data_IF_522117055287
#
_entry.id   IF_522117055287
#
_cell.length_a   1.000
_cell.length_b   1.000
_cell.length_c   1.000
_cell.angle_alpha   90.00
_cell.angle_beta   90.00
_cell.angle_gamma   90.00
#
_symmetry.space_group_name_H-M   'P 1'
#
loop_
_entity.id
_entity.type
_entity.pdbx_description
1 polymer ?
#
# COMPACT_ATOMS: atom_id res chain seq x y z
N UNK A 1 -26.60 18.93 -54.95
CA UNK A 1 -26.59 17.62 -54.40
C UNK A 1 -25.24 17.14 -54.44
N UNK A 2 -23.99 17.43 -53.27
CA UNK A 2 -23.08 17.06 -53.04
C UNK A 2 -22.37 18.01 -52.10
N UNK A 3 -21.62 17.07 -50.55
CA UNK A 3 -22.36 17.12 -49.70
C UNK A 3 -21.29 17.54 -48.29
N UNK A 4 -21.96 17.98 -47.38
CA UNK A 4 -21.64 18.68 -46.23
C UNK A 4 -20.23 17.49 -45.83
N UNK A 5 -18.93 18.23 -45.60
CA UNK A 5 -17.59 17.67 -45.21
C UNK A 5 -17.43 18.27 -43.51
N UNK A 6 -18.20 16.98 -42.66
CA UNK A 6 -18.34 17.01 -41.50
C UNK A 6 -16.30 16.81 -40.90
N UNK A 7 -16.04 18.17 -40.29
CA UNK A 7 -15.12 17.99 -39.72
C UNK A 7 -14.88 17.12 -38.20
N UNK A 8 -14.54 15.93 -38.22
CA UNK A 8 -14.70 15.05 -37.38
C UNK A 8 -13.29 15.84 -36.71
N UNK A 9 -13.52 17.21 -35.86
CA UNK A 9 -12.09 16.70 -34.40
C UNK A 9 -11.96 15.92 -33.81
N UNK A 10 -10.85 15.13 -33.92
CA UNK A 10 -10.33 14.21 -33.05
C UNK A 10 -9.37 14.66 -31.98
N UNK A 11 -10.33 15.12 -30.83
CA UNK A 11 -9.58 15.44 -29.54
C UNK A 11 -9.18 14.28 -28.91
N UNK A 12 -8.03 13.81 -29.18
CA UNK A 12 -6.97 13.01 -28.64
C UNK A 12 -6.57 13.77 -27.20
N UNK A 13 -7.60 13.01 -26.33
CA UNK A 13 -6.99 12.95 -25.07
C UNK A 13 -5.38 12.37 -24.68
N UNK A 14 -4.32 13.08 -24.84
CA UNK A 14 -3.49 11.97 -24.07
C UNK A 14 -3.62 12.23 -22.94
N UNK A 15 -4.26 11.20 -22.01
CA UNK A 15 -4.37 10.81 -20.96
C UNK A 15 -2.93 10.63 -20.47
N UNK A 16 -2.26 11.55 -20.00
CA UNK A 16 -1.04 11.73 -19.31
C UNK A 16 -1.29 10.42 -17.69
N UNK A 17 -0.11 9.86 -17.63
CA UNK A 17 -0.12 8.90 -16.57
C UNK A 17 0.95 9.69 -15.70
N UNK A 18 0.36 9.79 -14.49
CA UNK A 18 1.41 10.28 -13.37
C UNK A 18 1.79 9.00 -12.85
N UNK A 19 3.44 8.63 -12.66
CA UNK A 19 3.86 7.93 -11.62
C UNK A 19 4.28 8.70 -10.69
N UNK A 20 4.52 7.12 -9.26
CA UNK A 20 5.25 7.64 -8.23
C UNK A 20 6.62 7.58 -8.21
N UNK A 21 7.14 8.39 -8.02
CA UNK A 21 8.44 8.59 -7.89
C UNK A 21 9.37 8.16 -7.32
N UNK A 22 10.64 7.50 -6.87
CA UNK A 22 11.65 7.06 -5.81
C UNK A 22 11.87 8.52 -4.83
N UNK A 23 11.82 7.82 -3.60
CA UNK A 23 12.08 9.25 -2.41
C UNK A 23 13.53 10.13 -2.78
N UNK A 24 13.51 10.64 -3.14
CA UNK A 24 14.86 11.40 -3.60
C UNK A 24 15.75 12.27 -2.48
N UNK A 25 15.10 12.16 -1.42
CA UNK A 25 15.22 12.98 -0.23
C UNK A 25 15.15 12.44 1.01
N UNK A 26 15.97 11.27 1.36
CA UNK A 26 15.33 10.52 2.64
C UNK A 26 15.72 11.37 3.85
N UNK A 27 14.60 11.10 4.82
CA UNK A 27 14.74 11.86 6.18
C UNK A 27 16.37 11.34 7.07
N UNK A 28 17.15 12.07 7.54
CA UNK A 28 18.43 11.68 8.41
C UNK A 28 17.80 10.91 9.87
N UNK A 29 16.36 11.62 10.13
CA UNK A 29 16.09 11.14 11.69
C UNK A 29 14.80 10.56 11.50
N UNK A 30 14.57 9.31 12.20
CA UNK A 30 12.59 8.95 12.25
C UNK A 30 12.17 10.05 12.73
N UNK A 31 10.82 9.95 12.80
CA UNK A 31 9.68 10.65 13.11
C UNK A 31 9.74 10.64 14.54
N UNK A 32 10.04 9.29 14.80
CA UNK A 32 9.92 8.86 16.54
C UNK A 32 11.09 8.05 16.65
N UNK A 33 12.02 7.98 17.64
CA UNK A 33 13.41 7.44 17.94
C UNK A 33 12.66 6.32 18.92
N UNK A 34 12.43 4.98 18.53
CA UNK A 34 11.61 3.84 19.28
C UNK A 34 11.12 3.05 18.65
N UNK A 35 11.40 1.66 18.70
CA UNK A 35 10.97 0.72 18.13
C UNK A 35 9.37 0.67 17.90
N UNK A 36 9.51 0.99 16.13
CA UNK A 36 7.68 1.46 15.90
C UNK A 36 8.06 0.60 13.98
N UNK A 37 7.70 -0.72 14.27
CA UNK A 37 7.41 -1.26 12.95
C UNK A 37 6.09 -1.34 11.87
N UNK A 38 6.31 -1.24 10.83
CA UNK A 38 4.99 -1.15 9.86
C UNK A 38 3.97 -0.47 10.29
N UNK A 39 4.69 0.98 10.19
CA UNK A 39 3.95 1.92 10.29
C UNK A 39 2.79 2.28 9.34
N UNK A 40 1.55 2.40 9.76
CA UNK A 40 0.41 2.79 9.17
C UNK A 40 -0.10 4.36 9.69
N UNK A 41 -0.48 5.34 8.88
CA UNK A 41 -0.33 6.56 9.42
C UNK A 41 -2.10 6.61 9.06
N UNK A 42 -2.72 7.74 9.49
CA UNK A 42 -4.40 8.12 8.65
C UNK A 42 -4.46 9.35 9.41
N UNK A 43 -5.09 10.33 9.00
CA UNK A 43 -5.92 11.67 9.56
C UNK A 43 -7.86 11.45 9.74
N UNK A 44 -7.89 11.96 10.92
CA UNK A 44 -9.06 12.07 11.61
C UNK A 44 -9.65 13.47 12.17
N UNK A 45 -10.01 14.15 11.55
CA UNK A 45 -11.26 15.59 12.73
C UNK A 45 -9.91 16.51 12.99
N UNK A 46 -9.12 16.51 11.49
CA UNK A 46 -7.52 17.55 11.80
C UNK A 46 -6.89 17.19 12.38
N UNK A 47 -6.80 16.12 13.10
CA UNK A 47 -5.81 15.18 13.79
C UNK A 47 -4.90 14.26 12.80
N UNK A 48 -3.78 14.09 13.22
CA UNK A 48 -2.80 12.97 12.66
C UNK A 48 -2.44 11.83 13.42
N UNK A 49 -3.03 10.66 13.00
CA UNK A 49 -2.31 9.14 13.99
C UNK A 49 -1.39 8.39 13.24
N UNK A 50 -0.64 8.18 13.79
CA UNK A 50 -0.04 6.89 13.27
C UNK A 50 0.67 5.45 14.05
N UNK A 51 -0.29 4.14 13.86
CA UNK A 51 -0.12 2.85 14.58
C UNK A 51 1.48 1.69 13.71
N UNK A 52 1.64 1.09 14.67
CA UNK A 52 2.62 0.46 14.31
C UNK A 52 2.79 -0.80 14.91
N UNK A 53 3.48 -2.22 14.60
CA UNK A 53 4.29 -2.94 15.28
C UNK A 53 5.12 -2.81 16.23
N UNK A 54 4.70 -3.12 17.49
CA UNK A 54 5.71 -3.60 18.81
C UNK A 54 4.71 -3.22 20.14
N UNK A 55 5.34 -4.12 21.01
CA UNK A 55 5.32 -4.45 22.63
C UNK A 55 5.79 -3.76 23.38
N UNK A 56 5.02 -3.58 24.55
CA UNK A 56 5.37 -3.47 26.17
C UNK A 56 5.20 -3.87 27.03
N UNK A 57 5.34 -5.09 27.76
CA UNK A 57 4.93 -5.82 29.22
C UNK A 57 3.20 -5.79 28.93
N UNK A 58 3.27 -6.54 27.58
CA UNK A 58 2.03 -7.31 27.10
C UNK A 58 0.85 -6.41 26.90
N UNK A 59 1.16 -5.07 26.27
CA UNK A 59 0.29 -3.83 25.57
C UNK A 59 1.16 -4.03 24.49
N UNK A 60 -0.34 -3.95 23.02
CA UNK A 60 0.70 -3.95 21.58
C UNK A 60 0.28 -2.47 21.02
N UNK A 61 0.77 -2.54 19.88
CA UNK A 61 0.80 -1.53 18.78
C UNK A 61 1.09 -0.21 18.76
N UNK A 62 1.77 0.69 19.88
CA UNK A 62 2.19 1.66 19.79
C UNK A 62 2.07 2.88 18.68
N UNK A 63 1.10 3.61 19.40
CA UNK A 63 0.28 4.66 18.69
C UNK A 63 0.73 5.98 18.86
N UNK A 64 1.25 6.66 17.89
CA UNK A 64 1.88 7.88 17.81
C UNK A 64 0.42 9.18 17.55
N UNK A 65 0.62 10.36 18.03
CA UNK A 65 -0.14 11.71 17.38
C UNK A 65 0.32 12.49 17.46
N UNK A 66 -0.17 13.48 15.98
CA UNK A 66 0.66 14.77 15.79
C UNK A 66 -0.62 15.67 14.80
N UNK A 67 -0.16 17.10 15.01
CA UNK A 67 -1.39 17.48 14.62
C UNK A 67 -0.67 18.44 13.09
N UNK A 68 0.48 18.30 12.55
CA UNK A 68 0.49 18.62 11.29
C UNK A 68 1.50 17.66 10.50
N UNK A 69 1.18 16.25 11.12
CA UNK A 69 2.24 15.47 10.46
C UNK A 69 3.75 15.12 10.10
N UNK A 70 4.11 16.38 11.10
CA UNK A 70 5.89 16.64 11.08
C UNK A 70 6.28 16.14 12.20
N UNK A 71 5.43 16.43 13.20
CA UNK A 71 6.26 16.85 15.05
C UNK A 71 4.60 15.29 15.73
N UNK A 72 5.31 13.85 15.49
CA UNK A 72 4.82 13.27 16.37
C UNK A 72 5.42 12.85 17.93
N UNK A 73 4.38 12.73 18.91
CA UNK A 73 4.27 12.08 20.04
C UNK A 73 3.84 10.98 20.53
N UNK A 74 4.74 10.32 21.20
CA UNK A 74 4.13 8.66 21.88
C UNK A 74 2.59 8.56 22.42
N UNK A 75 1.86 8.22 21.86
CA UNK A 75 0.56 8.09 23.04
C UNK A 75 0.47 6.97 23.81
N UNK A 76 0.74 5.56 23.13
CA UNK A 76 0.45 4.60 24.02
C UNK A 76 0.39 3.80 23.55
N UNK A 77 0.14 2.66 23.85
CA UNK A 77 -0.63 1.45 23.29
C UNK A 77 -2.18 1.01 22.81
N UNK A 78 -2.86 1.12 22.37
CA UNK A 78 -4.37 0.64 21.90
C UNK A 78 -5.04 -0.47 21.58
N UNK A 79 -4.29 -1.30 21.96
CA UNK A 79 -5.09 -2.72 21.42
C UNK A 79 -5.30 -3.16 22.87
N UNK A 80 -6.67 -4.10 23.24
CA UNK A 80 -7.36 -5.15 24.28
C UNK A 80 -7.19 -6.19 23.13
N UNK A 81 -6.02 -7.10 23.36
CA UNK A 81 -6.20 -8.00 22.71
C UNK A 81 -7.06 -9.41 23.23
N UNK A 82 -7.71 -10.39 22.13
CA UNK A 82 -8.52 -11.15 22.80
C UNK A 82 -8.06 -12.43 23.78
N UNK A 83 -8.53 -12.55 24.78
CA UNK A 83 -8.27 -13.44 26.00
C UNK A 83 -7.39 -15.13 25.89
N UNK A 84 -8.87 -15.38 25.02
CA UNK A 84 -8.82 -17.08 24.84
C UNK A 84 -7.99 -17.36 23.58
N UNK A 85 -7.09 -16.63 23.43
CA UNK A 85 -6.30 -16.87 22.14
C UNK A 85 -4.79 -17.67 22.54
N UNK A 86 -4.24 -18.10 21.45
CA UNK A 86 -3.12 -18.73 21.72
C UNK A 86 -2.13 -17.75 21.08
N UNK A 87 -2.46 -16.65 20.82
CA UNK A 87 -1.36 -15.73 19.93
C UNK A 87 -0.51 -15.31 20.53
N UNK A 88 0.55 -15.04 20.05
CA UNK A 88 1.90 -14.41 20.35
C UNK A 88 2.55 -13.16 20.24
N UNK A 89 2.13 -13.20 18.83
CA UNK A 89 2.82 -12.31 18.13
C UNK A 89 1.64 -11.06 17.39
N UNK A 90 1.39 -10.32 17.18
CA UNK A 90 0.91 -8.90 16.86
C UNK A 90 1.21 -8.09 15.36
N UNK A 91 0.97 -7.99 14.45
CA UNK A 91 1.94 -7.29 13.62
C UNK A 91 0.81 -6.41 12.66
N UNK A 92 1.64 -5.78 12.13
CA UNK A 92 0.63 -4.42 10.59
C UNK A 92 -0.12 -4.05 11.19
N UNK A 93 -0.52 -3.25 11.88
CA UNK A 93 -1.56 -2.54 12.29
C UNK A 93 -2.44 -1.86 11.49
N UNK A 94 -3.90 -1.62 10.89
CA UNK A 94 -4.20 -1.03 9.96
C UNK A 94 -5.57 -0.35 10.74
N UNK A 95 -5.88 1.22 10.30
CA UNK A 95 -6.78 1.45 10.79
C UNK A 95 -8.26 2.12 9.69
N UNK A 96 -9.23 1.42 9.75
CA UNK A 96 -10.16 2.00 8.84
C UNK A 96 -11.08 2.35 9.45
N UNK A 97 -12.10 3.83 8.92
CA UNK A 97 -12.95 4.45 9.62
C UNK A 97 -13.75 4.42 8.51
N UNK A 98 -15.28 3.78 9.43
CA UNK A 98 -16.32 3.45 8.41
C UNK A 98 -17.27 3.94 9.70
N UNK A 99 -18.97 4.54 9.07
CA UNK A 99 -19.77 4.93 10.40
C UNK A 99 -19.24 5.25 12.07
N UNK A 100 -18.57 6.16 11.91
CA UNK A 100 -17.72 6.60 13.31
C UNK A 100 -17.57 5.65 14.33
N UNK A 101 -16.92 4.15 13.33
CA UNK A 101 -16.44 3.51 14.14
C UNK A 101 -14.41 2.95 13.68
N UNK A 102 -13.91 2.31 14.73
CA UNK A 102 -12.55 3.03 14.29
C UNK A 102 -12.72 1.53 14.47
N UNK A 103 -11.71 0.19 12.69
CA UNK A 103 -11.40 -0.68 12.73
C UNK A 103 -9.90 -0.71 12.37
N UNK A 104 -9.37 -1.49 13.33
CA UNK A 104 -8.03 -2.02 13.52
C UNK A 104 -7.30 -3.49 13.43
N UNK A 105 -7.31 -3.12 11.52
CA UNK A 105 -6.88 -4.79 11.34
C UNK A 105 -5.53 -4.81 11.51
N UNK A 106 -5.45 -6.26 11.80
CA UNK A 106 -3.92 -6.75 12.09
C UNK A 106 -3.51 -7.84 12.34
N UNK A 107 -2.67 -8.86 12.10
CA UNK A 107 -2.66 -10.24 12.08
C UNK A 107 -1.65 -10.60 13.23
N UNK A 108 -2.36 -12.04 13.61
CA UNK A 108 -1.92 -12.49 14.28
C UNK A 108 -1.47 -14.15 14.63
N UNK A 109 -0.56 -14.36 15.03
CA UNK A 109 0.16 -15.58 14.61
C UNK A 109 0.97 -15.87 16.13
N UNK A 110 1.69 -16.60 15.95
CA UNK A 110 2.77 -17.80 16.70
C UNK A 110 4.27 -17.71 16.45
N UNK A 111 4.75 -16.59 16.74
CA UNK A 111 6.24 -16.92 16.00
C UNK A 111 5.76 -15.83 14.27
N UNK A 112 6.92 -16.69 13.30
CA UNK A 112 6.40 -16.46 12.20
C UNK A 112 5.78 -17.41 11.84
N UNK A 113 4.66 -18.08 12.19
CA UNK A 113 3.50 -19.18 11.93
C UNK A 113 2.44 -18.89 12.13
N UNK A 114 1.16 -19.77 11.59
CA UNK A 114 -0.25 -19.94 11.66
C UNK A 114 -0.92 -18.43 11.85
N UNK A 115 -0.38 -17.33 11.21
CA UNK A 115 -0.78 -15.52 11.16
C UNK A 115 -2.22 -15.99 10.32
N UNK A 116 -3.38 -15.23 10.92
CA UNK A 116 -4.21 -15.14 10.20
C UNK A 116 -4.85 -13.16 10.78
N UNK A 117 -5.47 -13.27 9.33
CA UNK A 117 -5.90 -11.91 9.74
C UNK A 117 -7.08 -11.66 11.23
N UNK A 118 -7.30 -10.42 11.68
CA UNK A 118 -8.33 -10.32 12.99
C UNK A 118 -8.52 -8.96 12.40
N UNK A 119 -9.70 -8.37 13.56
CA UNK A 119 -10.25 -7.13 13.36
C UNK A 119 -10.75 -6.69 14.44
N UNK A 120 -10.16 -5.51 15.37
CA UNK A 120 -10.88 -4.67 16.69
C UNK A 120 -11.14 -3.76 16.35
N UNK A 121 -12.29 -3.20 17.08
CA UNK A 121 -13.22 -2.03 17.44
C UNK A 121 -12.65 -0.48 18.10
N UNK A 122 -13.16 0.25 17.76
CA UNK A 122 -13.20 1.55 18.88
C UNK A 122 -13.94 2.77 18.24
N UNK A 123 -14.68 3.45 19.36
CA UNK A 123 -14.94 4.21 19.18
C UNK A 123 -14.29 5.88 18.84
N UNK A 124 -13.21 5.59 19.43
CA UNK A 124 -12.16 6.83 19.69
C UNK A 124 -11.10 6.47 18.61
N UNK A 125 -9.98 7.26 17.61
CA UNK A 125 -9.29 7.13 17.34
C UNK A 125 -7.72 6.51 18.25
N UNK A 126 -8.18 6.60 19.58
CA UNK A 126 -6.77 6.34 19.78
C UNK A 126 -7.11 5.56 21.13
N UNK A 127 -8.28 4.33 20.90
CA UNK A 127 -8.89 3.32 21.28
C UNK A 127 -9.47 3.81 23.06
N UNK A 128 -9.27 2.91 23.78
CA UNK A 128 -8.70 1.38 23.17
C UNK A 128 -9.62 0.37 22.40
N UNK A 129 -8.79 -0.05 21.81
CA UNK A 129 -9.36 -1.00 20.45
C UNK A 129 -9.65 -2.33 20.98
N UNK A 130 -10.52 -2.98 21.01
CA UNK A 130 -11.09 -4.10 21.71
C UNK A 130 -11.34 -5.35 20.77
N UNK A 131 -10.25 -6.41 20.66
CA UNK A 131 -10.82 -8.04 20.21
C UNK A 131 -12.05 -8.04 20.38
N UNK A 132 -13.27 -8.40 20.15
CA UNK A 132 -14.46 -8.83 20.42
C UNK A 132 -14.45 -9.89 19.37
N UNK A 133 -13.93 -9.96 18.29
CA UNK A 133 -14.18 -10.50 17.52
C UNK A 133 -14.24 -12.37 17.44
N UNK A 134 -15.39 -12.64 17.40
CA UNK A 134 -15.82 -13.85 17.60
C UNK A 134 -15.10 -15.16 16.48
N UNK A 135 -14.43 -14.94 15.16
CA UNK A 135 -13.91 -15.53 14.73
C UNK A 135 -12.99 -14.79 14.17
N UNK A 136 -11.63 -15.46 13.25
CA UNK A 136 -10.67 -14.67 12.76
C UNK A 136 -11.62 -14.16 10.98
N UNK A 137 -10.63 -13.04 10.44
CA UNK A 137 -10.88 -12.53 9.27
C UNK A 137 -10.68 -13.71 8.18
N UNK A 138 -9.62 -14.51 8.22
CA UNK A 138 -8.95 -15.91 7.70
C UNK A 138 -8.84 -17.06 8.26
N UNK A 139 -9.85 -18.13 7.67
CA UNK A 139 -9.70 -19.53 8.02
C UNK A 139 -8.64 -19.97 7.84
N UNK A 140 -7.87 -20.23 9.19
CA UNK A 140 -6.45 -20.62 9.28
C UNK A 140 -6.35 -22.60 9.28
N UNK A 141 -7.73 -23.27 8.89
CA UNK A 141 -7.71 -24.24 8.21
C UNK A 141 -7.79 -24.79 6.48
N UNK A 142 -7.87 -23.43 5.88
CA UNK A 142 -7.85 -23.05 4.32
C UNK A 142 -6.73 -21.99 4.37
N UNK A 143 -6.44 -21.35 4.43
CA UNK A 143 -5.05 -20.22 4.73
C UNK A 143 -4.49 -20.27 5.97
N UNK A 144 -3.32 -21.25 5.94
CA UNK A 144 -2.19 -21.02 6.89
C UNK A 144 -1.20 -19.86 7.35
N UNK A 145 -1.57 -18.91 6.20
CA UNK A 145 -0.66 -17.99 6.69
C UNK A 145 -1.14 -16.82 5.49
N UNK A 146 -1.84 -16.10 6.61
CA UNK A 146 -2.15 -14.27 5.99
C UNK A 146 -1.49 -13.09 6.82
N UNK A 147 -0.84 -12.44 6.55
CA UNK A 147 -1.11 -11.21 7.20
C UNK A 147 -1.06 -9.82 6.31
N UNK A 148 -0.66 -8.67 7.48
CA UNK A 148 -0.82 -7.53 6.68
C UNK A 148 -2.41 -6.67 5.53
N UNK A 149 -2.91 -7.04 6.34
CA UNK A 149 -4.18 -6.70 6.06
C UNK A 149 -4.68 -5.05 5.93
N UNK A 150 -4.58 -4.62 4.34
CA UNK A 150 -5.26 -3.17 4.08
C UNK A 150 -6.29 -2.95 4.19
N UNK A 151 -7.08 -2.07 4.48
CA UNK A 151 -8.64 -1.89 4.36
C UNK A 151 -8.26 -0.65 3.49
N UNK A 152 -9.21 -0.90 2.38
CA UNK A 152 -9.20 0.49 1.38
C UNK A 152 -10.76 0.44 0.91
N UNK A 153 -11.24 1.80 1.02
CA UNK A 153 -12.50 2.14 -0.01
C UNK A 153 -12.77 2.77 -1.12
N UNK A 154 -12.86 2.05 -2.16
CA UNK A 154 -13.01 2.67 -3.55
C UNK A 154 -13.74 3.54 -3.27
N UNK A 155 -14.16 4.17 -4.82
CA UNK A 155 -14.71 5.21 -5.05
C UNK A 155 -16.47 5.05 -5.40
N UNK A 156 -16.45 3.76 -5.59
CA UNK A 156 -17.93 3.06 -5.55
C UNK A 156 -18.27 3.36 -4.42
N UNK A 157 -17.63 3.16 -3.02
CA UNK A 157 -17.54 3.31 -1.17
C UNK A 157 -17.75 1.83 -0.98
N UNK A 158 -17.36 0.74 -1.82
CA UNK A 158 -17.07 -0.39 -1.42
C UNK A 158 -15.48 -0.59 -0.32
N UNK A 159 -16.16 -1.73 0.41
CA UNK A 159 -14.54 -2.00 0.77
C UNK A 159 -14.26 -3.27 0.49
N UNK A 160 -12.75 -2.85 0.68
CA UNK A 160 -12.10 -4.28 -0.16
C UNK A 160 -10.75 -4.32 1.30
N UNK A 161 -10.12 -5.86 1.22
CA UNK A 161 -9.20 -5.99 2.03
C UNK A 161 -8.52 -6.60 0.96
N UNK A 162 -7.32 -5.99 1.04
CA UNK A 162 -5.72 -6.28 0.81
C UNK A 162 -5.01 -7.15 2.02
N UNK A 163 -4.42 -8.18 1.27
CA UNK A 163 -3.33 -9.03 2.48
C UNK A 163 -2.47 -9.79 1.79
N UNK A 164 -1.39 -10.58 2.46
CA UNK A 164 -0.48 -10.87 1.77
C UNK A 164 -0.63 -12.17 2.27
N UNK A 165 -0.41 -13.29 1.24
CA UNK A 165 -0.27 -14.85 1.52
C UNK A 165 0.68 -15.99 1.17
N UNK A 166 0.92 -16.72 1.02
CA UNK A 166 1.53 -17.39 0.89
C UNK A 166 1.17 -18.48 -0.93
N UNK A 167 2.14 -18.27 -1.72
CA UNK A 167 1.57 -19.44 -2.73
C UNK A 167 3.33 -20.00 -3.16
N UNK A 168 2.57 -21.29 -3.26
CA UNK A 168 3.89 -22.42 -3.36
C UNK A 168 4.20 -22.78 -4.94
N UNK A 169 3.05 -22.55 -5.89
CA UNK A 169 3.14 -22.40 -7.56
C UNK A 169 4.18 -21.83 -7.74
N UNK A 170 4.67 -22.13 -9.18
CA UNK A 170 5.61 -21.11 -9.72
C UNK A 170 5.32 -21.02 -11.38
N UNK A 171 4.03 -20.73 -11.45
CA UNK A 171 3.27 -20.84 -13.07
C UNK A 171 3.73 -19.53 -13.13
N UNK A 172 3.64 -19.23 -15.02
CA UNK A 172 3.83 -17.81 -15.29
C UNK A 172 4.95 -17.57 -14.83
N UNK A 173 6.18 -17.84 -14.80
CA UNK A 173 7.44 -17.47 -13.80
C UNK A 173 7.34 -16.58 -12.79
N UNK A 174 6.34 -16.90 -12.38
CA UNK A 174 6.10 -16.69 -10.40
C UNK A 174 7.19 -17.19 -9.67
N UNK A 175 7.79 -16.52 -8.73
CA UNK A 175 8.83 -17.60 -8.01
C UNK A 175 7.83 -17.49 -6.70
N UNK A 176 8.26 -19.00 -5.50
CA UNK A 176 7.48 -19.24 -4.59
C UNK A 176 8.01 -18.61 -3.31
N UNK A 177 6.66 -18.25 -2.51
CA UNK A 177 6.94 -16.72 -1.93
C UNK A 177 5.66 -15.88 -0.97
N UNK A 178 5.55 -14.91 -0.22
CA UNK A 178 4.35 -14.33 -0.08
C UNK A 178 4.14 -13.88 -1.34
N UNK A 179 2.31 -13.40 -1.55
CA UNK A 179 1.96 -12.26 -2.61
C UNK A 179 1.05 -11.94 -1.90
N UNK A 180 0.42 -10.59 -3.15
CA UNK A 180 -0.81 -10.00 -2.29
C UNK A 180 -2.00 -10.14 -2.80
N UNK A 181 -2.77 -10.22 -1.73
CA UNK A 181 -4.44 -10.97 -2.67
C UNK A 181 -5.63 -9.71 -2.21
N UNK A 182 -6.42 -9.24 -2.96
CA UNK A 182 -7.90 -8.07 -2.37
C UNK A 182 -8.72 -9.82 -2.24
N UNK A 183 -9.58 -9.10 -1.31
CA UNK A 183 -10.96 -9.24 -1.11
C UNK A 183 -11.71 -8.34 -0.72
N UNK A 184 -13.38 -8.71 -0.88
CA UNK A 184 -14.32 -7.78 -0.75
C UNK A 184 -14.64 -7.80 1.04
N UNK A 185 -14.47 -6.77 1.60
CA UNK A 185 -15.18 -6.82 2.93
C UNK A 185 -17.11 -6.89 2.80
N UNK A 186 -17.41 -8.04 3.03
CA UNK A 186 -19.14 -7.98 2.92
C UNK A 186 -19.45 -6.67 3.82
N UNK A 187 -18.93 -6.88 4.68
CA UNK A 187 -19.15 -5.68 6.01
C UNK A 187 -17.46 -5.78 6.97
N UNK A 188 -17.25 -4.96 7.48
CA UNK A 188 -15.77 -4.56 8.35
C UNK A 188 -15.11 -5.05 8.84
N UNK A 189 -16.19 -6.27 9.11
CA UNK A 189 -15.54 -7.50 9.94
C UNK A 189 -15.99 -9.17 9.30
N UNK A 190 -16.02 -8.91 8.23
CA UNK A 190 -16.17 -10.18 7.65
C UNK A 190 -16.04 -10.11 6.28
N UNK A 191 -15.12 -11.53 5.38
CA UNK A 191 -14.23 -11.17 4.18
C UNK A 191 -15.29 -12.17 3.46
N UNK A 192 -15.94 -11.55 1.95
CA UNK A 192 -16.61 -12.73 0.90
C UNK A 192 -15.99 -13.85 0.57
N UNK A 193 -14.86 -14.13 0.74
CA UNK A 193 -14.19 -15.14 0.27
C UNK A 193 -13.92 -15.50 -1.07
N UNK A 194 -13.58 -14.80 -1.42
CA UNK A 194 -13.34 -14.33 -3.26
C UNK A 194 -12.38 -13.87 -3.66
N UNK A 195 -11.15 -14.06 -2.88
CA UNK A 195 -10.27 -13.31 -3.10
C UNK A 195 -9.44 -13.56 -4.38
N UNK A 196 -8.80 -12.67 -4.98
CA UNK A 196 -8.61 -12.03 -6.24
C UNK A 196 -6.67 -11.80 -5.98
N UNK A 197 -5.91 -12.73 -6.90
CA UNK A 197 -4.29 -12.28 -6.69
C UNK A 197 -4.35 -10.62 -7.33
N UNK A 198 -3.53 -9.97 -6.44
CA UNK A 198 -2.95 -8.64 -7.11
C UNK A 198 -1.36 -8.36 -7.59
N UNK A 199 -1.10 -8.90 -6.91
CA UNK A 199 0.76 -9.14 -6.91
C UNK A 199 1.64 -10.46 -6.78
N UNK A 200 2.50 -10.80 -7.40
CA UNK A 200 3.30 -12.11 -6.68
C UNK A 200 4.66 -11.86 -7.42
N UNK A 201 5.97 -12.08 -6.59
CA UNK A 201 7.32 -12.07 -6.56
C UNK A 201 7.88 -12.94 -8.43
N UNK A 202 8.06 -12.23 -8.50
CA UNK A 202 8.87 -12.43 -10.41
C UNK A 202 10.53 -12.26 -10.07
N UNK A 203 10.93 -10.90 -9.24
CA UNK A 203 11.90 -10.86 -9.64
C UNK A 203 12.94 -10.87 -8.15
N UNK A 204 14.63 -11.13 -8.47
CA UNK A 204 15.73 -11.45 -7.67
C UNK A 204 15.95 -10.97 -6.55
N UNK A 205 15.22 -9.35 -6.75
CA UNK A 205 15.67 -8.53 -5.46
C UNK A 205 14.09 -9.00 -4.42
N UNK A 206 13.30 -9.84 -4.46
CA UNK A 206 12.34 -9.61 -4.20
C UNK A 206 13.15 -10.99 -2.82
N UNK A 207 13.25 -11.71 -3.44
CA UNK A 207 14.14 -12.81 -2.07
C UNK A 207 14.01 -12.27 -0.76
N UNK A 208 13.66 -13.04 0.25
CA UNK A 208 13.99 -12.97 1.93
C UNK A 208 14.75 -13.81 1.81
N UNK A 209 15.07 -14.98 1.61
CA UNK A 209 15.91 -16.06 2.62
C UNK A 209 16.13 -17.11 1.02
N UNK A 210 16.93 -17.51 0.81
CA UNK A 210 17.31 -18.96 0.20
C UNK A 210 17.17 -20.08 0.98
N UNK A 211 16.90 -21.54 0.66
CA UNK A 211 16.62 -22.81 1.26
C UNK A 211 15.88 -22.79 2.35
N UNK A 212 14.64 -21.59 2.39
CA UNK A 212 14.06 -21.54 4.05
C UNK A 212 12.90 -22.74 3.82
N UNK A 213 12.68 -23.57 5.23
CA UNK A 213 12.39 -24.28 5.47
C UNK A 213 11.01 -23.63 6.04
N UNK A 214 9.51 -24.21 5.18
CA UNK A 214 8.56 -23.51 5.82
C UNK A 214 7.50 -24.97 6.39
N UNK A 215 7.56 -25.12 7.61
CA UNK A 215 7.28 -25.96 8.86
C UNK A 215 5.66 -26.45 8.09
N UNK A 216 4.82 -25.15 7.78
CA UNK A 216 3.48 -25.59 7.37
C UNK A 216 3.19 -26.54 6.22
N UNK A 217 4.16 -26.22 5.48
CA UNK A 217 4.20 -27.28 3.89
C UNK A 217 4.99 -28.20 3.97
N UNK A 218 5.90 -28.58 4.96
CA UNK A 218 6.95 -29.42 5.50
C UNK A 218 7.88 -29.64 3.63
N UNK A 219 8.88 -28.38 3.44
CA UNK A 219 9.36 -28.03 2.01
C UNK A 219 9.97 -26.80 2.38
N UNK A 220 11.28 -27.14 1.10
CA UNK A 220 11.71 -26.15 1.47
C UNK A 220 11.97 -25.52 0.00
N UNK A 221 11.91 -23.85 0.45
CA UNK A 221 12.23 -23.00 -1.44
C UNK A 221 12.97 -22.03 -0.92
N UNK A 222 13.23 -21.58 -1.93
CA UNK A 222 14.15 -20.07 -1.92
C UNK A 222 12.66 -19.38 -1.97
N UNK A 223 12.40 -18.39 -0.80
CA UNK A 223 11.58 -18.22 -0.44
C UNK A 223 11.28 -16.16 -0.60
N UNK A 224 10.24 -15.65 -1.82
CA UNK A 224 10.55 -14.82 -1.77
C UNK A 224 9.18 -13.65 -1.23
N UNK A 225 9.09 -12.48 -1.36
CA UNK A 225 8.45 -11.65 -0.27
C UNK A 225 7.91 -10.58 -1.15
N UNK A 226 6.48 -10.67 -1.36
CA UNK A 226 5.61 -9.45 -0.95
C UNK A 226 4.74 -9.12 -0.25
N UNK A 227 5.16 -8.22 0.76
CA UNK A 227 3.88 -7.98 1.96
C UNK A 227 3.63 -6.19 2.07
N UNK A 228 3.27 -6.51 3.18
CA UNK A 228 2.89 -4.70 3.48
C UNK A 228 2.09 -3.59 2.12
N UNK A 229 1.11 -4.91 1.94
CA UNK A 229 0.35 -3.73 0.97
C UNK A 229 -0.27 -2.35 1.15
N UNK A 230 -0.21 -1.38 0.26
CA UNK A 230 -0.89 0.14 0.35
C UNK A 230 -1.53 0.47 -0.19
N UNK A 231 -2.58 0.12 -0.91
CA UNK A 231 -3.41 0.90 -2.19
C UNK A 231 -3.93 2.31 -1.62
N UNK A 232 -3.37 2.89 -3.25
CA UNK A 232 -3.58 4.46 -3.52
C UNK A 232 -4.47 4.21 -5.01
N UNK A 233 -5.03 5.63 -4.99
CA UNK A 233 -6.05 5.87 -6.09
C UNK A 233 -5.19 7.28 -6.46
N UNK A 234 -4.31 7.48 -7.63
CA UNK A 234 -4.09 8.69 -7.86
C UNK A 234 -4.81 8.62 -9.83
N UNK A 235 -5.24 9.61 -9.91
CA UNK A 235 -6.10 10.14 -11.27
C UNK A 235 -6.51 9.06 -11.82
N UNK A 236 -7.37 8.20 -11.30
CA UNK A 236 -8.52 7.46 -11.82
C UNK A 236 -7.72 5.51 -12.49
N UNK A 237 -6.72 5.67 -11.55
CA UNK A 237 -5.35 4.19 -11.45
C UNK A 237 -5.34 3.77 -9.95
N UNK A 238 -5.11 2.72 -9.55
CA UNK A 238 -5.05 2.06 -8.19
C UNK A 238 -3.34 1.94 -8.48
N UNK A 239 -2.36 2.27 -7.12
CA UNK A 239 -0.96 1.85 -7.14
C UNK A 239 -1.66 1.25 -5.79
N UNK A 240 -1.08 -0.47 -5.78
CA UNK A 240 -0.97 -1.32 -4.89
C UNK A 240 1.16 -1.28 -4.42
N UNK A 241 1.06 -0.26 -3.81
CA UNK A 241 2.51 -0.50 -2.67
C UNK A 241 2.84 -1.72 -2.18
N UNK A 242 3.60 -1.83 -2.29
CA UNK A 242 4.25 -3.47 -1.28
C UNK A 242 5.54 -2.77 -1.29
N UNK A 243 5.89 -4.11 -0.21
CA UNK A 243 7.50 -3.54 -0.11
C UNK A 243 7.87 -5.30 -0.49
N UNK A 244 8.76 -5.42 -0.75
CA UNK A 244 9.96 -6.84 -1.05
C UNK A 244 11.29 -6.98 -0.75
N UNK A 245 11.54 -8.44 -0.95
CA UNK A 245 13.15 -8.65 -0.12
C UNK A 245 12.72 -9.06 1.53
N UNK A 246 13.43 -8.10 2.24
CA UNK A 246 13.99 -8.94 3.40
C UNK A 246 14.46 -7.78 4.61
N UNK A 247 12.86 -7.98 5.69
CA UNK A 247 13.18 -6.71 6.63
C UNK A 247 14.30 -6.45 7.19
N UNK A 248 14.69 -7.33 7.79
CA UNK A 248 15.87 -7.64 8.32
C UNK A 248 17.36 -7.08 7.60
N UNK A 249 17.50 -6.64 6.48
CA UNK A 249 18.49 -5.81 5.86
C UNK A 249 18.20 -5.07 5.00
N UNK A 250 19.42 -4.83 4.00
CA UNK A 250 19.63 -4.08 3.19
C UNK A 250 18.87 -4.04 1.77
N UNK A 251 18.14 -5.52 1.57
CA UNK A 251 17.43 -5.72 0.45
C UNK A 251 15.71 -5.23 0.32
N UNK A 252 15.44 -5.16 1.61
CA UNK A 252 14.18 -4.45 1.80
C UNK A 252 13.91 -3.24 1.13
N UNK A 253 12.94 -2.96 0.73
CA UNK A 253 12.45 -1.88 -0.68
C UNK A 253 10.92 -1.87 -0.71
N UNK A 254 10.44 -0.58 -1.15
CA UNK A 254 9.09 -0.27 -1.19
C UNK A 254 8.93 -0.43 -2.80
N UNK A 255 8.16 -0.68 -3.95
CA UNK A 255 7.79 -0.85 -5.30
C UNK A 255 6.35 -0.74 -5.28
N UNK A 256 5.81 -1.04 -6.86
CA UNK A 256 4.04 -0.88 -6.75
C UNK A 256 3.46 -1.90 -7.89
N UNK A 257 2.46 -1.90 -7.67
CA UNK A 257 1.97 -2.31 -9.36
C UNK A 257 0.59 -1.50 -9.44
N UNK A 258 0.25 -1.47 -10.64
CA UNK A 258 -0.56 -0.31 -10.97
C UNK A 258 -1.79 -1.32 -12.03
N UNK A 259 -2.80 -0.64 -11.80
CA UNK A 259 -4.24 -0.91 -12.51
C UNK A 259 -5.50 0.08 -12.38
N UNK A 260 -6.11 0.00 -13.50
CA UNK A 260 -7.24 0.98 -13.73
C UNK A 260 -8.29 0.25 -13.26
N UNK A 261 -8.30 -1.02 -12.34
CA UNK A 261 -9.50 -0.93 -11.79
C UNK A 261 -8.84 -2.02 -10.31
N UNK A 262 -9.41 -1.71 -9.27
CA UNK A 262 -9.12 -2.11 -7.79
C UNK A 262 -8.93 -3.83 -7.69
N UNK A 263 -9.85 -4.61 -8.42
CA UNK A 263 -9.87 -5.55 -8.71
C UNK A 263 -8.49 -6.13 -9.57
N UNK A 264 -8.09 -5.42 -10.25
CA UNK A 264 -6.45 -5.67 -11.24
C UNK A 264 -7.48 -6.13 -12.72
N UNK A 265 -6.37 -6.86 -13.14
CA UNK A 265 -5.09 -6.90 -13.29
C UNK A 265 -4.09 -6.30 -12.93
N UNK A 266 -3.23 -6.34 -11.83
CA UNK A 266 -1.95 -5.13 -11.69
C UNK A 266 -0.55 -5.74 -12.49
N UNK A 267 -0.20 -4.18 -13.45
CA UNK A 267 0.94 -4.83 -13.57
C UNK A 267 1.85 -4.03 -13.00
N UNK A 268 3.44 -4.77 -12.78
CA UNK A 268 4.39 -4.30 -11.93
C UNK A 268 5.86 -4.83 -13.58
N UNK A 269 6.63 -3.80 -13.05
CA UNK A 269 7.82 -3.30 -13.81
C UNK A 269 8.99 -2.86 -13.02
N UNK A 270 9.19 -3.41 -12.06
CA UNK A 270 10.48 -3.43 -11.28
C UNK A 270 11.45 -4.41 -12.17
N UNK A 271 12.94 -4.14 -11.99
CA UNK A 271 13.64 -5.31 -12.44
C UNK A 271 14.96 -5.59 -11.58
N UNK A 272 15.54 -4.50 -11.00
CA UNK A 272 16.09 -4.94 -9.94
C UNK A 272 16.53 -4.47 -9.10
N UNK A 273 15.40 -3.88 -8.34
CA UNK A 273 15.15 -3.21 -7.30
C UNK A 273 14.14 -2.66 -6.98
N UNK A 274 13.77 -2.42 -5.64
CA UNK A 274 12.94 -1.86 -5.28
C UNK A 274 12.84 -0.04 -5.68
N UNK A 275 11.69 0.44 -6.74
CA UNK A 275 11.44 1.83 -6.95
C UNK A 275 11.40 2.49 -6.14
N UNK A 276 10.44 2.90 -5.37
CA UNK A 276 9.79 3.50 -4.56
C UNK A 276 11.02 3.82 -2.95
N UNK A 277 11.03 3.07 -2.48
CA UNK A 277 12.31 3.22 -1.14
C UNK A 277 13.02 2.19 -1.41
N UNK A 278 14.37 1.89 -1.41
CA UNK A 278 15.12 0.82 -0.66
C UNK A 278 16.57 1.53 -0.43
N UNK A 279 17.82 0.65 0.08
CA UNK A 279 18.58 1.40 1.06
C UNK A 279 19.54 2.29 0.43
N UNK A 280 19.99 2.75 1.10
CA UNK A 280 21.22 3.77 0.52
C UNK A 280 22.35 4.04 1.46
N UNK A 281 23.33 3.33 1.38
CA UNK A 281 24.51 3.45 2.12
C UNK A 281 24.52 4.79 3.12
N UNK A 282 24.98 4.37 4.15
CA UNK A 282 24.51 5.38 5.12
C UNK A 282 23.62 6.26 5.67
N UNK A 283 22.52 6.35 5.09
CA UNK A 283 21.61 7.36 5.05
C UNK A 283 20.56 6.48 5.71
N UNK A 284 20.01 5.03 4.93
CA UNK A 284 19.18 4.30 5.23
C UNK A 284 19.05 2.97 5.01
N UNK A 285 18.26 1.85 6.27
CA UNK A 285 18.91 0.64 5.60
C UNK A 285 17.40 -0.19 5.77
N UNK A 286 17.12 -0.95 4.63
CA UNK A 286 15.72 -1.84 4.66
C UNK A 286 14.31 -0.47 4.51
N UNK A 287 14.38 0.51 3.94
CA UNK A 287 13.12 1.26 4.14
C UNK A 287 12.09 0.47 3.71
N UNK A 288 10.73 0.03 4.10
CA UNK A 288 9.38 -0.75 3.78
C UNK A 288 8.51 -0.83 4.92
N UNK A 289 7.34 -1.22 4.49
CA UNK A 289 6.28 -1.88 5.32
C UNK A 289 5.32 -0.07 4.89
N UNK A 290 4.72 -0.10 4.20
CA UNK A 290 4.75 1.50 4.13
C UNK A 290 3.36 1.56 4.05
N UNK A 291 2.62 3.06 4.39
CA UNK A 291 1.13 3.40 4.52
C UNK A 291 1.34 4.44 3.45
N UNK A 292 0.36 5.43 2.89
CA UNK A 292 0.16 6.55 2.20
C UNK A 292 -1.12 7.18 2.96
N UNK A 293 -0.35 8.74 3.39
CA UNK A 293 -1.64 9.44 4.22
C UNK A 293 -1.42 10.92 3.04
N UNK A 294 -2.48 11.69 2.97
CA UNK A 294 -2.14 13.13 2.69
C UNK A 294 -1.34 13.89 3.93
N UNK A 295 -0.41 14.78 3.22
CA UNK A 295 0.12 15.99 4.87
C UNK A 295 -1.41 17.23 4.65
N UNK A 296 -0.84 17.97 5.72
CA UNK A 296 -1.94 19.29 5.90
C UNK A 296 -1.89 19.83 4.63
N UNK A 297 -0.97 20.07 3.71
CA UNK A 297 -0.63 20.38 2.46
C UNK A 297 -1.61 19.75 1.04
N UNK A 298 -1.86 18.81 1.59
CA UNK A 298 -2.59 18.01 0.74
C UNK A 298 -1.81 17.10 -0.32
N UNK A 299 -0.39 17.17 -0.38
CA UNK A 299 0.33 16.88 -1.14
C UNK A 299 0.63 15.42 -0.25
N UNK A 300 0.31 14.40 -1.06
CA UNK A 300 0.87 12.90 -0.73
C UNK A 300 2.43 12.40 0.25
N UNK A 301 2.10 11.76 1.32
CA UNK A 301 3.48 11.17 2.09
C UNK A 301 3.22 9.71 1.69
N UNK A 302 3.88 9.15 2.04
CA UNK A 302 4.92 7.49 2.29
C UNK A 302 5.33 7.80 3.71
N UNK A 303 4.75 6.63 4.49
CA UNK A 303 5.57 6.02 5.93
C UNK A 303 5.82 4.96 5.80
N UNK A 304 6.70 5.30 6.10
CA UNK A 304 7.58 3.36 6.43
C UNK A 304 8.24 3.76 7.41
N UNK A 305 8.73 2.42 7.91
CA UNK A 305 10.13 1.73 8.86
C UNK A 305 11.26 1.96 8.13
N UNK A 306 12.73 1.85 8.73
CA UNK A 306 13.43 1.62 8.36
C UNK A 306 14.90 0.92 9.09
N UNK A 307 15.40 0.07 9.16
CA UNK A 307 16.63 -0.45 10.51
C UNK A 307 17.09 1.29 11.00
N UNK A 308 17.98 0.95 12.17
CA UNK A 308 18.11 2.04 13.08
C UNK A 308 19.79 1.16 12.60
N UNK A 309 21.00 1.87 12.35
CA UNK A 309 22.54 1.32 12.44
C UNK A 309 22.97 0.17 12.98
N UNK A 310 22.44 0.16 14.08
CA UNK A 310 22.99 -1.45 14.74
C UNK A 310 21.63 -2.32 14.39
N UNK A 311 20.87 -1.89 13.62
CA UNK A 311 19.65 -3.31 13.13
C UNK A 311 18.89 -3.77 14.65
N UNK A 312 18.57 -3.57 15.62
CA UNK A 312 18.20 -3.57 16.57
C UNK A 312 16.82 -3.46 16.55
N UNK A 313 16.28 -2.40 15.71
CA UNK A 313 14.72 -1.59 15.78
C UNK A 313 14.59 -1.32 14.42
N UNK A 314 13.27 -1.06 14.08
CA UNK A 314 12.64 -0.46 13.19
C UNK A 314 12.01 0.90 13.88
N UNK A 315 12.01 1.79 12.92
CA UNK A 315 11.46 3.22 13.03
C UNK A 315 11.20 4.06 12.36
N UNK A 316 9.88 4.62 12.49
CA UNK A 316 9.15 5.37 11.16
C UNK A 316 9.97 6.64 10.62
N UNK A 317 9.62 6.42 9.30
CA UNK A 317 10.02 7.75 8.82
C UNK A 317 9.04 8.15 7.40
N UNK A 318 8.76 9.45 7.62
CA UNK A 318 8.11 10.26 6.88
C UNK A 318 8.73 10.95 5.31
N UNK A 319 8.80 10.80 4.13
CA UNK A 319 8.57 11.01 2.99
C UNK A 319 7.48 11.52 2.10
N UNK A 320 8.26 12.78 1.49
CA UNK A 320 6.77 13.17 0.76
C UNK A 320 6.89 12.57 -0.81
N UNK A 321 5.88 11.53 -1.28
CA UNK A 321 5.59 11.00 -2.37
C UNK A 321 5.32 12.06 -3.50
N UNK A 322 5.87 12.14 -4.33
CA UNK A 322 5.85 12.85 -6.02
C UNK A 322 5.64 12.09 -6.82
N UNK A 323 4.90 12.94 -7.94
CA UNK A 323 3.58 12.07 -8.23
C UNK A 323 4.08 12.85 -9.86
N UNK A 324 5.14 13.96 -10.29
CA UNK A 324 5.11 14.38 -11.26
C UNK A 324 5.47 14.04 -12.50
N UNK A 325 6.07 13.18 -12.66
CA UNK A 325 6.30 12.51 -14.25
C UNK A 325 5.03 11.93 -14.43
N UNK A 326 5.33 12.54 -16.17
CA UNK A 326 4.06 12.10 -17.01
C UNK A 326 4.60 11.60 -17.85
N UNK A 327 4.87 10.44 -18.28
CA UNK A 327 5.49 9.23 -19.52
C UNK A 327 3.91 9.43 -20.68
N UNK A 328 4.44 9.83 -21.72
CA UNK A 328 3.36 10.10 -22.91
C UNK A 328 4.37 8.93 -23.64
N UNK A 329 3.75 7.26 -23.18
CA UNK A 329 4.05 6.56 -24.04
C UNK A 329 3.28 5.49 -24.15
N UNK A 330 2.84 4.83 -25.14
CA UNK A 330 2.08 4.02 -26.03
C UNK A 330 1.05 2.79 -25.46
N UNK A 331 -0.21 2.97 -25.69
CA UNK A 331 -1.15 2.01 -25.72
C UNK A 331 -0.78 0.54 -26.11
N UNK A 332 -1.47 -0.59 -25.69
CA UNK A 332 -0.83 -2.17 -25.39
C UNK A 332 -0.80 -2.21 -27.09
N UNK A 333 -0.12 -2.62 -27.61
CA UNK A 333 0.10 -2.94 -28.77
C UNK A 333 0.11 -4.33 -28.97
N UNK A 334 -1.35 -4.24 -29.64
CA UNK A 334 -1.98 -5.65 -30.02
C UNK A 334 -1.33 -5.97 -31.63
N UNK A 335 -0.59 -7.03 -31.94
CA UNK A 335 -0.42 -7.53 -32.70
C UNK A 335 -0.63 -7.52 -33.97
N UNK A 336 0.02 -7.13 -35.28
CA UNK A 336 -0.24 -7.75 -36.99
C UNK A 336 1.15 -7.46 -37.14
N UNK A 337 1.39 -7.94 -38.08
CA UNK A 337 2.24 -8.24 -38.72
C UNK A 337 2.50 -7.26 -40.33
N UNK A 338 2.99 -6.53 -40.60
CA UNK A 338 3.46 -6.30 -42.35
C UNK A 338 2.29 -5.41 -43.01
N UNK A 339 2.80 -4.18 -43.53
CA UNK A 339 3.51 -3.68 -44.94
C UNK A 339 4.27 -2.48 -44.78
N UNK A 340 4.92 -2.17 -45.92
CA UNK A 340 6.03 -1.43 -46.07
C UNK A 340 5.20 0.36 -46.75
N UNK A 341 6.17 1.09 -46.74
CA UNK A 341 6.33 2.02 -47.35
C UNK A 341 6.02 3.75 -46.98
N UNK A 342 6.96 4.73 -46.84
CA UNK A 342 7.40 5.57 -47.47
C UNK A 342 6.43 6.82 -46.87
N UNK A 343 7.35 7.94 -46.44
CA UNK A 343 7.70 9.44 -46.57
C UNK A 343 7.49 10.00 -45.45
N UNK A 344 8.87 11.29 -45.97
CA UNK A 344 8.64 12.35 -45.17
C UNK A 344 7.87 13.41 -45.44
N UNK A 345 7.40 14.70 -44.04
CA UNK A 345 7.34 15.51 -44.09
C UNK A 345 7.29 16.68 -43.00
N UNK A 346 8.45 17.97 -43.07
CA UNK A 346 8.11 18.74 -41.87
C UNK A 346 6.98 19.26 -41.75
N UNK A 347 6.60 20.18 -40.63
CA UNK A 347 6.18 20.88 -39.91
C UNK A 347 5.42 21.81 -38.42
N UNK A 348 6.22 22.69 -38.32
CA UNK A 348 5.43 23.66 -37.46
C UNK A 348 4.78 23.10 -35.87
N UNK A 349 5.73 23.19 -34.93
CA UNK A 349 4.98 23.04 -33.57
C UNK A 349 4.77 25.02 -33.18
N UNK A 350 3.19 25.12 -33.32
CA UNK A 350 2.48 26.18 -32.30
C UNK A 350 2.43 25.95 -30.65
N UNK A 351 2.88 26.80 -30.00
CA UNK A 351 2.43 26.63 -28.18
C UNK A 351 1.27 27.78 -28.07
N UNK A 352 0.38 26.91 -27.35
CA UNK A 352 -1.02 27.40 -26.88
C UNK A 352 -0.42 27.00 -25.09
N UNK A 353 -0.86 27.97 -24.61
CA UNK A 353 -0.93 27.89 -23.09
C UNK A 353 -2.21 27.74 -23.18
N UNK A 354 -2.92 27.72 -22.28
CA UNK A 354 -4.35 26.98 -21.07
C UNK A 354 -4.16 27.44 -19.98
N UNK A 355 -5.02 28.52 -19.48
CA UNK A 355 -5.58 29.19 -18.46
C UNK A 355 -6.79 28.35 -17.84
N UNK A 356 -6.82 27.78 -16.63
CA UNK A 356 -8.17 27.51 -16.30
C UNK A 356 -8.37 27.96 -15.02
N UNK A 357 -9.36 28.67 -14.96
CA UNK A 357 -10.02 29.33 -13.57
C UNK A 357 -11.24 28.36 -13.25
N UNK A 358 -11.06 28.23 -11.82
CA UNK A 358 -12.88 27.41 -11.39
C UNK A 358 -12.88 28.26 -10.06
N UNK A 359 -13.99 29.28 -10.22
CA UNK A 359 -14.75 29.72 -9.34
C UNK A 359 -15.93 29.17 -8.90
N UNK A 360 -16.10 29.13 -7.08
CA UNK A 360 -17.48 28.14 -6.81
C UNK A 360 -18.78 28.83 -7.28
N UNK A 361 -19.90 28.42 -7.15
CA UNK A 361 -21.01 28.74 -6.71
C UNK A 361 -21.71 28.38 -5.00
N UNK A 362 -21.40 29.56 -3.91
CA UNK A 362 -22.62 28.96 -2.98
C UNK A 362 -23.32 30.55 -2.89
N UNK A 363 -24.61 30.45 -2.67
CA UNK A 363 -25.66 31.70 -2.17
C UNK A 363 -27.01 30.47 -2.31
N UNK A 364 -27.60 30.70 -1.05
CA UNK A 364 -28.21 31.30 -0.09
C UNK A 364 -28.92 32.53 -0.36
N UNK A 365 -30.50 32.85 -0.21
CA UNK A 365 -30.60 34.19 -0.30
C UNK A 365 -32.00 34.05 0.92
N UNK A 366 -31.98 34.89 1.81
CA UNK A 366 -33.06 35.46 2.59
C UNK A 366 -33.86 36.50 2.84
N UNK A 367 -35.17 36.56 3.30
CA UNK A 367 -35.86 37.50 3.28
C UNK A 367 -36.70 38.42 2.38
N UNK A 368 -38.11 37.83 2.24
CA UNK A 368 -39.46 39.09 2.95
C UNK A 368 -40.49 38.49 3.44
#
# INVERSE_FOLDING_TARGET
>A
MFPYLFLLISLTFINSMMVPLPVSNYPKTPVYNGHFADPFAWEYNGSYYMIGTGSDQGQFFPTLISNDAEHWQFYGYVMIPRTNTNLTDYWAPEVAVHENLFYLYYSGGIGDKLHRLRVATSTNPLGPYRDDGAQDLTDITKLQFAIDPHAFRDVDGKWYLFYSRDFLDTNDGYRVGTGIVIDILENMTKLGGNERVVLRAKHDWQRFAKDRYMPQYNGTWDWYTLEGAATWMQDGRYYCFYSGGRWEDETYGVDYGVSSNVLGPYVEDSDTQARITHSINGIIIGPGHNSIILGPDQYTRIVYHALNNDRTMRSPYISQLDWSQVSPSSSPTTTTSSVNDLHHEQGLIRVVIYFLVYMFSYSWFFIM
#
